data_IF_762459416260
#
_entry.id   IF_762459416260
#
_cell.length_a   1.000
_cell.length_b   1.000
_cell.length_c   1.000
_cell.angle_alpha   90.00
_cell.angle_beta   90.00
_cell.angle_gamma   90.00
#
_symmetry.space_group_name_H-M   'P 1'
#
loop_
_entity.id
_entity.type
_entity.pdbx_description
1 polymer ?
#
# COMPACT_ATOMS: atom_id res chain seq x y z
N UNK A 1 6.45 -6.18 -90.15
CA UNK A 1 6.36 -7.25 -88.79
C UNK A 1 6.25 -6.52 -87.34
N UNK A 2 5.61 -5.83 -86.78
CA UNK A 2 5.39 -4.56 -85.98
C UNK A 2 4.99 -5.67 -84.50
N UNK A 3 6.17 -5.55 -83.66
CA UNK A 3 5.75 -6.40 -82.68
C UNK A 3 5.45 -5.11 -81.67
N UNK A 4 3.90 -5.72 -81.51
CA UNK A 4 3.22 -4.46 -80.53
C UNK A 4 3.88 -5.10 -79.26
N UNK A 5 4.45 -4.29 -78.18
CA UNK A 5 5.00 -4.54 -76.63
C UNK A 5 4.04 -4.16 -76.05
N UNK A 6 3.17 -5.10 -75.47
CA UNK A 6 2.25 -5.19 -74.47
C UNK A 6 3.09 -4.58 -73.19
N UNK A 7 3.10 -3.58 -72.87
CA UNK A 7 3.28 -3.09 -71.42
C UNK A 7 2.13 -3.58 -70.53
N UNK A 8 2.48 -4.12 -69.91
CA UNK A 8 1.49 -4.49 -68.51
C UNK A 8 1.92 -3.78 -67.76
N UNK A 9 1.18 -2.46 -67.46
CA UNK A 9 1.50 -1.89 -66.26
C UNK A 9 0.77 -2.72 -64.88
N UNK A 10 1.62 -3.12 -64.31
CA UNK A 10 1.41 -2.99 -62.95
C UNK A 10 0.85 -2.58 -62.29
N UNK A 11 -0.43 -1.88 -62.68
CA UNK A 11 -1.03 -0.97 -61.25
C UNK A 11 -1.40 -1.45 -59.93
N UNK A 12 0.09 -0.51 -59.11
CA UNK A 12 0.08 -0.89 -57.77
C UNK A 12 -0.93 -0.48 -57.10
N UNK A 13 -1.58 -0.58 -56.52
CA UNK A 13 -2.59 0.10 -55.06
C UNK A 13 -2.30 0.93 -54.35
N UNK A 14 -2.08 2.59 -54.65
CA UNK A 14 -1.57 2.94 -53.36
C UNK A 14 -2.40 4.05 -53.02
N UNK A 15 -3.42 4.28 -52.32
CA UNK A 15 -4.19 5.59 -51.72
C UNK A 15 -3.12 6.47 -51.20
N UNK A 16 -3.14 7.86 -51.16
CA UNK A 16 -2.13 8.50 -50.21
C UNK A 16 -2.74 8.26 -48.62
N UNK A 17 -1.97 8.37 -48.18
CA UNK A 17 -1.64 8.29 -46.44
C UNK A 17 -2.57 9.12 -45.91
N UNK A 18 -3.94 8.76 -44.97
CA UNK A 18 -4.88 9.09 -44.36
C UNK A 18 -4.25 10.47 -43.53
N UNK A 19 -5.17 11.56 -43.71
CA UNK A 19 -4.49 12.73 -41.97
C UNK A 19 -4.74 11.71 -40.76
N UNK A 20 -4.03 11.43 -40.45
CA UNK A 20 -4.15 11.43 -38.55
C UNK A 20 -4.60 12.42 -38.12
N UNK A 21 -5.90 12.68 -37.46
CA UNK A 21 -5.77 13.62 -36.66
C UNK A 21 -5.30 13.65 -35.96
N UNK A 22 -4.13 14.22 -35.10
CA UNK A 22 -3.96 13.97 -33.63
C UNK A 22 -4.78 14.41 -32.84
N UNK A 23 -5.14 13.41 -32.13
CA UNK A 23 -6.51 12.76 -31.25
C UNK A 23 -5.52 13.83 -30.03
N UNK A 24 -6.06 15.06 -29.50
CA UNK A 24 -5.38 15.57 -28.37
C UNK A 24 -5.14 14.56 -27.32
N UNK A 25 -3.84 14.80 -27.14
CA UNK A 25 -3.67 13.32 -25.76
C UNK A 25 -4.36 13.64 -24.76
N UNK A 26 -5.84 13.10 -24.34
CA UNK A 26 -6.31 12.96 -23.85
C UNK A 26 -5.94 12.50 -22.35
N UNK A 27 -5.48 13.39 -21.38
CA UNK A 27 -5.17 12.60 -20.46
C UNK A 27 -6.06 11.95 -19.54
N UNK A 28 -5.78 10.40 -19.51
CA UNK A 28 -6.41 9.71 -18.92
C UNK A 28 -6.15 10.33 -17.48
N UNK A 29 -7.44 10.47 -16.49
CA UNK A 29 -7.29 10.99 -15.41
C UNK A 29 -7.00 9.75 -14.42
N UNK A 30 -6.05 9.78 -13.66
CA UNK A 30 -5.68 8.16 -13.00
C UNK A 30 -6.56 8.51 -12.07
N UNK A 31 -7.19 6.75 -11.94
CA UNK A 31 -8.40 6.81 -10.82
C UNK A 31 -7.77 6.45 -10.07
N UNK A 32 -8.03 7.22 -8.46
CA UNK A 32 -7.33 7.07 -7.53
C UNK A 32 -8.08 5.65 -6.54
N UNK A 33 -7.66 4.46 -6.94
CA UNK A 33 -7.79 3.22 -6.17
C UNK A 33 -7.54 3.13 -4.84
N UNK A 34 -8.46 2.51 -4.00
CA UNK A 34 -7.94 2.28 -2.35
C UNK A 34 -7.86 0.75 -1.95
N UNK A 35 -6.76 0.56 -1.53
CA UNK A 35 -6.26 -1.10 -1.37
C UNK A 35 -6.55 -1.11 0.59
N UNK A 36 -7.02 -1.77 1.18
CA UNK A 36 -7.02 -1.54 2.59
C UNK A 36 -6.51 -3.11 2.74
N UNK A 37 -5.34 -2.99 3.92
CA UNK A 37 -4.37 -4.43 3.78
C UNK A 37 -5.00 -4.33 5.80
N UNK A 38 -5.72 -5.06 6.12
CA UNK A 38 -5.40 -5.93 7.34
C UNK A 38 -4.36 -6.26 8.16
N UNK A 39 -3.87 -5.63 9.29
CA UNK A 39 -2.28 -5.97 9.48
C UNK A 39 -2.67 -6.38 11.09
N UNK A 40 -2.15 -7.46 11.04
CA UNK A 40 -2.23 -8.17 12.70
C UNK A 40 -1.11 -8.44 13.26
N UNK A 41 -0.42 -7.89 14.76
CA UNK A 41 0.87 -7.91 14.88
C UNK A 41 0.75 -8.93 16.45
N UNK A 42 1.54 -9.90 16.14
CA UNK A 42 1.74 -10.86 17.53
C UNK A 42 2.23 -9.74 18.65
N UNK A 43 1.30 -9.43 19.61
CA UNK A 43 2.34 -8.94 20.71
C UNK A 43 3.24 -9.69 21.93
N UNK A 44 3.42 -11.26 21.85
CA UNK A 44 3.58 -11.71 22.71
C UNK A 44 5.25 -11.78 22.32
N UNK A 45 6.20 -11.37 21.69
CA UNK A 45 7.23 -10.80 21.53
C UNK A 45 7.64 -9.69 22.30
N UNK A 46 6.81 -8.45 21.69
CA UNK A 46 7.09 -7.35 22.66
C UNK A 46 6.42 -7.47 23.58
N UNK A 47 6.09 -8.43 24.61
CA UNK A 47 6.07 -8.43 25.81
C UNK A 47 6.79 -9.12 26.72
N UNK A 48 7.34 -9.85 26.09
CA UNK A 48 8.73 -10.93 26.62
C UNK A 48 9.63 -9.87 26.22
N UNK A 49 9.98 -9.02 24.95
CA UNK A 49 10.85 -8.05 25.57
C UNK A 49 10.81 -6.86 26.58
N UNK A 50 10.12 -6.48 26.45
CA UNK A 50 9.32 -5.67 27.77
C UNK A 50 9.95 -6.48 29.21
N UNK A 51 9.87 -7.38 29.37
CA UNK A 51 9.94 -7.99 30.47
C UNK A 51 11.16 -8.34 30.96
N UNK A 52 12.16 -8.88 29.40
CA UNK A 52 13.25 -8.87 29.63
C UNK A 52 14.35 -7.64 30.10
N UNK A 53 13.85 -7.01 29.29
CA UNK A 53 14.25 -5.27 29.63
C UNK A 53 14.33 -4.03 30.55
N UNK A 54 13.30 -4.77 31.56
CA UNK A 54 12.48 -3.69 32.49
C UNK A 54 12.86 -4.23 33.50
N UNK A 55 14.31 -3.45 34.54
CA UNK A 55 15.06 -4.14 35.35
C UNK A 55 13.97 -4.70 36.92
N UNK A 56 14.26 -5.69 36.89
CA UNK A 56 14.19 -6.51 38.50
C UNK A 56 13.56 -5.85 40.19
N UNK A 57 14.72 -4.98 39.93
CA UNK A 57 14.58 -3.84 41.20
C UNK A 57 15.12 -2.55 40.95
N UNK A 58 14.23 -1.29 41.26
CA UNK A 58 14.57 -0.42 41.22
C UNK A 58 14.44 0.53 42.48
N UNK A 59 15.66 1.75 42.77
CA UNK A 59 15.91 2.12 43.76
C UNK A 59 16.01 3.34 43.84
N UNK A 60 15.89 4.45 44.73
CA UNK A 60 15.59 6.12 44.46
C UNK A 60 15.57 6.12 45.74
N UNK A 61 16.05 7.83 45.91
CA UNK A 61 16.27 8.38 47.08
C UNK A 61 15.44 9.50 47.11
N UNK A 62 15.24 10.28 48.07
CA UNK A 62 14.80 11.74 48.00
C UNK A 62 15.09 12.07 48.94
N UNK A 63 16.16 13.30 49.18
CA UNK A 63 16.47 14.00 50.04
C UNK A 63 16.16 15.61 49.93
N UNK A 64 16.13 16.02 51.41
CA UNK A 64 15.56 17.22 51.56
C UNK A 64 16.09 17.52 52.93
N UNK A 65 16.27 19.46 53.14
CA UNK A 65 17.08 18.76 54.76
C UNK A 65 15.99 19.29 55.37
N UNK A 66 14.86 19.81 55.37
CA UNK A 66 13.38 20.51 55.84
C UNK A 66 12.03 19.30 55.19
N UNK A 67 11.45 18.33 56.15
CA UNK A 67 10.12 17.63 55.64
C UNK A 67 10.52 16.05 55.75
N UNK A 68 10.00 15.52 54.95
CA UNK A 68 10.45 14.19 54.72
C UNK A 68 11.15 13.47 53.34
N UNK A 69 12.54 13.15 54.01
CA UNK A 69 13.39 12.28 53.03
C UNK A 69 12.74 10.91 53.09
N UNK A 70 13.52 10.34 51.78
CA UNK A 70 13.12 8.56 52.06
C UNK A 70 13.90 8.03 50.79
N UNK A 71 14.54 6.80 51.01
CA UNK A 71 14.88 5.84 50.48
C UNK A 71 14.23 4.60 50.25
N UNK A 72 13.90 4.42 49.10
CA UNK A 72 13.11 3.41 48.39
C UNK A 72 14.03 2.21 47.34
N UNK A 73 13.69 0.61 47.75
CA UNK A 73 13.65 -0.30 47.16
C UNK A 73 12.86 -0.99 47.40
N UNK A 74 12.15 -1.23 45.11
CA UNK A 74 11.32 -2.61 44.52
C UNK A 74 11.87 -3.75 43.73
N UNK A 75 11.15 -4.55 44.51
CA UNK A 75 11.34 -5.52 43.31
C UNK A 75 10.06 -5.94 42.89
N UNK A 76 10.18 -6.43 41.45
CA UNK A 76 9.12 -6.92 40.89
C UNK A 76 9.22 -8.41 40.59
N UNK A 77 7.42 -8.88 40.63
CA UNK A 77 7.49 -9.92 40.20
C UNK A 77 7.04 -9.88 38.36
N UNK A 78 7.25 -10.75 37.57
CA UNK A 78 6.74 -10.84 36.37
C UNK A 78 5.74 -10.05 35.96
N UNK A 79 6.38 -9.28 34.62
CA UNK A 79 4.98 -8.16 34.38
C UNK A 79 4.13 -8.93 34.13
N UNK A 80 2.66 -8.14 34.00
CA UNK A 80 1.13 -9.13 33.77
C UNK A 80 0.66 -7.84 32.45
N UNK A 81 0.61 -8.41 31.42
CA UNK A 81 -0.10 -7.42 30.27
C UNK A 81 -1.25 -8.30 29.84
N UNK A 82 -2.35 -7.02 29.87
CA UNK A 82 -3.61 -7.59 29.51
C UNK A 82 -3.80 -6.36 28.60
N UNK A 83 -4.48 -6.52 27.44
CA UNK A 83 -5.41 -5.94 26.80
C UNK A 83 -6.96 -5.72 26.14
N UNK A 84 -7.73 -4.73 26.12
CA UNK A 84 -8.56 -4.42 25.97
C UNK A 84 -9.10 -2.93 25.16
N UNK A 85 -9.79 -3.79 24.09
CA UNK A 85 -10.13 -2.57 23.11
C UNK A 85 -8.97 -1.81 22.53
N UNK A 86 -8.74 -0.33 22.60
CA UNK A 86 -7.69 0.14 22.29
C UNK A 86 -6.51 1.03 23.34
N UNK A 87 -6.73 -0.33 24.16
CA UNK A 87 -5.91 -0.09 25.11
C UNK A 87 -4.78 -0.99 25.93
N UNK A 88 -3.74 -1.13 26.01
CA UNK A 88 -2.86 -1.94 26.85
C UNK A 88 -2.82 -1.76 28.15
N UNK A 89 -3.35 -2.82 28.83
CA UNK A 89 -2.66 -2.51 30.41
C UNK A 89 -1.82 -3.38 30.88
N UNK A 90 -0.68 -2.72 31.74
CA UNK A 90 0.48 -3.18 32.19
C UNK A 90 0.32 -3.10 33.70
N UNK A 91 0.09 -4.48 34.51
CA UNK A 91 0.32 -4.80 35.92
C UNK A 91 1.72 -5.10 36.40
N UNK A 92 2.19 -4.17 37.34
CA UNK A 92 3.51 -4.35 37.94
C UNK A 92 3.22 -4.80 39.28
N UNK A 93 3.54 -5.75 39.53
CA UNK A 93 3.43 -6.24 41.26
C UNK A 93 4.54 -6.76 41.99
N UNK A 94 4.78 -6.53 43.00
CA UNK A 94 6.21 -6.73 43.93
C UNK A 94 5.97 -6.73 45.16
N UNK A 95 7.24 -6.55 45.91
CA UNK A 95 7.56 -5.84 47.20
C UNK A 95 8.19 -4.64 47.39
N UNK A 96 7.81 -4.11 48.47
CA UNK A 96 9.05 -2.52 48.17
C UNK A 96 9.72 -2.80 49.96
N UNK A 97 10.80 -2.35 50.14
CA UNK A 97 11.10 -1.57 51.18
C UNK A 97 11.47 0.13 51.25
N UNK A 98 11.20 0.52 52.04
CA UNK A 98 11.25 2.24 52.64
C UNK A 98 12.45 2.48 53.75
N UNK A 99 12.87 3.30 53.49
CA UNK A 99 13.49 4.24 54.77
C UNK A 99 12.89 5.67 54.75
N UNK A 100 12.68 5.94 55.44
CA UNK A 100 12.11 7.53 55.76
C UNK A 100 12.68 8.21 56.91
N UNK A 101 13.45 9.44 56.76
CA UNK A 101 13.63 10.26 57.88
C UNK A 101 12.61 11.70 57.78
N UNK A 102 12.56 11.88 59.13
CA UNK A 102 11.68 13.47 59.08
C UNK A 102 12.56 14.65 59.69
N UNK A 103 12.84 15.67 59.18
CA UNK A 103 13.58 16.78 59.69
C UNK A 103 11.87 17.95 59.96
N UNK A 104 11.89 18.45 61.16
CA UNK A 104 10.50 19.38 61.29
C UNK A 104 11.17 20.95 60.78
N UNK A 105 12.43 21.20 60.92
CA UNK A 105 12.87 22.39 60.92
C UNK A 105 14.11 22.29 60.22
N UNK A 106 14.44 23.12 59.50
CA UNK A 106 16.26 23.04 58.62
C UNK A 106 16.42 24.66 58.81
N UNK A 107 17.48 24.62 59.14
CA UNK A 107 18.46 25.66 58.81
C UNK A 107 20.08 25.66 58.35
N UNK A 108 20.24 27.03 57.34
CA UNK A 108 21.45 26.52 56.33
C UNK A 108 22.26 27.60 57.91
N UNK A 109 23.27 26.55 57.52
CA UNK A 109 24.70 27.07 58.52
C UNK A 109 25.39 27.93 57.82
N UNK A 110 26.79 29.07 58.84
CA UNK A 110 27.07 30.08 57.92
C UNK A 110 27.84 29.11 56.94
N UNK A 111 28.72 28.17 56.78
CA UNK A 111 29.32 27.71 55.81
C UNK A 111 28.41 27.33 54.33
N UNK A 112 26.94 27.80 54.36
CA UNK A 112 26.22 27.47 53.26
C UNK A 112 25.19 25.83 53.33
N UNK A 113 25.97 25.18 54.43
CA UNK A 113 25.28 23.49 54.70
C UNK A 113 24.29 23.98 55.15
N UNK A 114 23.05 23.18 55.04
CA UNK A 114 21.48 22.55 55.53
C UNK A 114 22.01 21.84 56.37
N UNK A 115 21.34 22.09 57.59
CA UNK A 115 21.02 21.00 58.95
C UNK A 115 19.83 21.25 59.42
N UNK A 116 19.59 20.02 60.14
CA UNK A 116 17.97 20.06 60.70
C UNK A 116 18.36 20.11 62.31
N UNK A 117 17.32 21.06 62.77
CA UNK A 117 18.02 21.83 64.17
C UNK A 117 17.23 20.97 65.46
N UNK A 118 16.76 19.60 64.76
CA UNK A 118 16.33 18.87 65.91
C UNK A 118 16.66 17.35 65.53
N UNK A 119 17.05 16.64 66.15
CA UNK A 119 17.10 15.01 65.83
C UNK A 119 16.48 14.41 65.06
N UNK A 120 16.60 14.36 63.42
CA UNK A 120 15.71 13.38 62.71
C UNK A 120 15.06 12.48 63.10
N UNK A 121 13.35 11.94 62.84
CA UNK A 121 12.91 10.74 63.19
C UNK A 121 12.88 10.11 62.17
N UNK A 122 13.42 8.48 62.53
CA UNK A 122 13.91 8.07 61.49
C UNK A 122 12.76 6.96 61.36
N UNK A 123 11.86 6.12 60.65
CA UNK A 123 10.81 5.29 60.31
C UNK A 123 11.57 4.29 59.34
N UNK A 124 11.40 3.04 59.15
CA UNK A 124 11.10 2.13 57.82
C UNK A 124 10.11 0.99 58.05
N UNK A 125 9.77 0.67 56.72
CA UNK A 125 9.17 -0.69 56.57
C UNK A 125 9.38 -1.65 55.43
N UNK A 126 9.51 -2.52 55.09
CA UNK A 126 9.66 -3.95 54.74
C UNK A 126 11.60 -3.78 54.87
N UNK A 127 11.99 -3.23 55.98
CA UNK A 127 13.47 -4.04 56.16
C UNK A 127 13.78 -4.34 57.36
N UNK A 128 14.16 -5.78 56.99
CA UNK A 128 14.65 -6.31 58.52
C UNK A 128 13.27 -7.20 58.78
N UNK A 129 12.20 -7.18 58.10
CA UNK A 129 10.90 -7.87 58.00
C UNK A 129 10.43 -7.79 56.62
N UNK A 130 9.63 -8.91 56.08
CA UNK A 130 8.85 -8.72 55.15
C UNK A 130 8.59 -7.77 54.46
N UNK A 131 9.24 -7.46 52.70
CA UNK A 131 8.55 -6.47 52.18
C UNK A 131 7.62 -6.23 52.16
N UNK A 132 7.10 -4.62 51.58
CA UNK A 132 5.29 -4.91 51.56
C UNK A 132 4.86 -4.32 50.43
N UNK A 133 3.58 -5.56 50.23
CA UNK A 133 3.33 -5.44 48.43
C UNK A 133 2.57 -4.48 47.99
N UNK A 134 3.10 -4.37 46.72
CA UNK A 134 2.20 -3.39 46.27
C UNK A 134 1.57 -3.92 44.52
N UNK A 135 1.13 -3.47 44.23
CA UNK A 135 0.43 -2.99 42.63
C UNK A 135 0.33 -1.79 42.07
N UNK A 136 0.36 -1.83 40.82
CA UNK A 136 0.23 -0.41 39.97
C UNK A 136 -0.34 -1.27 39.07
N UNK A 137 -0.71 -0.25 38.32
CA UNK A 137 -1.53 -0.83 36.84
C UNK A 137 -1.48 0.65 36.23
N UNK A 138 -0.82 0.43 34.93
CA UNK A 138 -0.86 2.03 33.59
C UNK A 138 -1.52 1.00 32.89
N UNK A 139 -2.66 2.00 31.91
CA UNK A 139 -3.09 2.16 30.64
C UNK A 139 -2.20 2.70 29.48
N UNK A 140 -1.75 2.18 28.54
CA UNK A 140 -1.27 2.93 27.22
C UNK A 140 -2.51 3.03 26.40
N UNK A 141 -2.37 4.43 25.97
CA UNK A 141 -2.89 3.89 24.31
C UNK A 141 -2.23 4.45 23.54
N UNK A 142 -1.86 3.56 22.41
CA UNK A 142 -0.55 3.38 21.30
C UNK A 142 -1.42 3.73 19.75
N UNK A 143 -0.68 4.86 19.14
CA UNK A 143 -0.83 5.00 17.61
C UNK A 143 -0.31 6.05 16.88
N UNK A 144 -0.23 5.98 15.79
CA UNK A 144 0.84 7.13 15.20
C UNK A 144 0.01 8.41 14.61
N UNK A 145 1.09 9.55 14.58
CA UNK A 145 0.73 10.79 14.47
C UNK A 145 0.54 11.25 12.61
N UNK A 146 0.14 12.03 12.69
CA UNK A 146 0.03 12.11 11.13
C UNK A 146 1.37 12.15 10.35
N UNK A 147 2.78 12.95 11.06
CA UNK A 147 3.85 12.59 10.45
C UNK A 147 4.16 11.10 10.75
N UNK A 148 3.61 10.29 11.06
CA UNK A 148 4.12 8.67 11.45
C UNK A 148 5.00 8.58 12.20
N UNK A 149 4.53 9.08 13.09
CA UNK A 149 5.34 8.96 14.93
C UNK A 149 4.95 8.15 15.66
N UNK A 150 5.71 7.13 15.90
CA UNK A 150 5.02 6.32 16.93
C UNK A 150 4.16 7.68 18.42
N UNK A 151 3.20 7.35 19.14
CA UNK A 151 2.86 8.01 20.01
C UNK A 151 2.13 7.08 20.76
N UNK A 152 2.52 7.21 22.02
CA UNK A 152 1.71 6.24 23.35
C UNK A 152 1.08 7.55 24.41
N UNK A 153 0.00 7.20 24.76
CA UNK A 153 -0.21 8.10 25.82
C UNK A 153 -0.75 7.04 27.24
N UNK A 154 0.41 7.12 28.19
CA UNK A 154 0.10 6.44 29.43
C UNK A 154 -0.52 7.36 30.36
N UNK A 155 -1.60 6.24 31.33
CA UNK A 155 -1.96 6.85 32.64
C UNK A 155 -1.68 5.83 33.43
N UNK A 156 -1.22 6.04 34.57
CA UNK A 156 -1.28 5.96 35.93
C UNK A 156 -3.21 5.13 36.51
N UNK A 157 -3.37 4.27 35.89
CA UNK A 157 -4.81 3.43 36.80
C UNK A 157 -4.86 3.72 37.98
N UNK A 158 -4.07 2.84 38.46
CA UNK A 158 -3.93 2.48 40.10
C UNK A 158 -2.70 2.39 40.69
N UNK A 159 -2.32 2.94 41.35
CA UNK A 159 -0.96 2.30 42.80
C UNK A 159 -1.67 2.04 44.21
N UNK A 160 -1.71 0.72 44.83
CA UNK A 160 -2.26 0.56 45.97
C UNK A 160 -1.09 -0.34 46.50
N UNK A 161 -0.89 0.01 48.07
CA UNK A 161 -0.30 -1.25 48.91
C UNK A 161 -0.70 -2.25 49.36
N UNK A 162 -1.03 -2.88 49.59
CA UNK A 162 -1.27 -4.17 50.29
C UNK A 162 -1.28 -4.05 51.54
N UNK A 163 -0.23 -3.85 51.74
CA UNK A 163 0.25 -4.08 53.79
C UNK A 163 0.57 -2.62 54.38
N UNK A 164 0.22 -2.50 55.56
CA UNK A 164 0.01 -1.48 56.01
C UNK A 164 2.11 -1.15 55.89
N UNK A 165 2.21 0.14 55.88
CA UNK A 165 3.58 0.36 56.46
C UNK A 165 3.42 1.68 57.92
N UNK A 166 3.65 0.46 59.05
CA UNK A 166 3.50 1.40 60.16
C UNK A 166 5.19 1.47 60.65
N UNK A 167 5.17 2.91 61.62
CA UNK A 167 6.39 3.00 61.90
C UNK A 167 6.51 2.68 62.86
N UNK A 168 7.37 1.87 63.11
CA UNK A 168 7.72 0.69 64.54
C UNK A 168 8.05 1.21 65.79
N UNK A 169 7.97 2.68 65.48
CA UNK A 169 8.16 3.20 67.04
C UNK A 169 7.01 3.67 67.86
N UNK A 170 5.49 3.95 66.80
CA UNK A 170 4.57 4.76 67.41
C UNK A 170 3.46 4.27 67.02
N UNK A 171 3.77 2.87 66.40
CA UNK A 171 2.61 2.27 65.24
C UNK A 171 1.75 2.87 64.28
N UNK A 172 2.38 3.81 64.45
CA UNK A 172 1.54 5.05 63.00
C UNK A 172 1.57 4.19 62.10
N UNK A 173 0.24 4.48 60.82
CA UNK A 173 0.56 3.86 59.95
C UNK A 173 0.64 5.43 58.76
N UNK A 174 1.75 5.38 57.97
CA UNK A 174 2.04 6.11 57.27
C UNK A 174 2.10 5.60 55.91
N UNK A 175 0.99 4.51 55.35
CA UNK A 175 0.83 3.90 54.01
C UNK A 175 0.32 5.18 53.29
N UNK A 176 -0.99 6.01 53.83
CA UNK A 176 -1.88 6.77 52.54
C UNK A 176 -0.59 7.64 52.28
N UNK A 177 -0.19 8.51 53.36
CA UNK A 177 1.00 9.57 53.18
C UNK A 177 2.48 8.81 52.01
N UNK A 178 2.87 7.90 52.14
CA UNK A 178 3.66 7.23 51.33
C UNK A 178 3.07 6.52 49.78
N UNK A 179 2.00 6.31 49.88
CA UNK A 179 1.20 5.69 48.13
C UNK A 179 0.94 7.36 47.92
N UNK A 180 0.77 8.42 48.45
CA UNK A 180 0.20 9.43 47.70
C UNK A 180 1.92 10.45 47.00
N UNK A 181 3.38 10.04 47.70
CA UNK A 181 4.29 10.38 47.20
C UNK A 181 4.32 9.58 46.19
N UNK A 182 4.84 8.42 46.32
CA UNK A 182 4.77 7.40 44.88
C UNK A 182 4.06 7.40 43.79
N UNK A 183 2.35 8.03 44.40
CA UNK A 183 1.67 8.11 43.32
C UNK A 183 2.25 9.07 42.65
N UNK A 184 2.79 10.63 43.12
CA UNK A 184 3.21 11.53 42.43
C UNK A 184 4.79 11.80 42.02
N UNK A 185 5.21 10.65 42.14
CA UNK A 185 6.19 10.02 41.02
C UNK A 185 6.01 9.17 40.22
N UNK A 186 5.76 7.89 40.43
CA UNK A 186 5.11 7.39 39.42
C UNK A 186 4.32 8.31 38.07
N UNK A 187 3.87 8.94 38.29
CA UNK A 187 2.87 9.68 37.46
C UNK A 187 4.02 11.08 36.61
N UNK A 188 5.03 11.10 37.05
CA UNK A 188 6.36 12.01 36.52
C UNK A 188 6.85 11.15 35.30
N UNK A 189 7.05 9.79 35.73
CA UNK A 189 7.73 8.80 35.44
C UNK A 189 7.19 8.39 33.94
N UNK A 190 6.08 8.45 33.84
CA UNK A 190 5.17 8.23 32.38
C UNK A 190 5.43 9.09 31.12
N UNK A 191 5.73 10.10 31.72
CA UNK A 191 5.72 11.78 30.67
C UNK A 191 7.44 10.82 29.77
N UNK A 192 7.95 10.29 30.67
CA UNK A 192 9.69 9.39 30.26
C UNK A 192 9.21 8.41 29.54
N UNK A 193 8.67 7.24 29.74
CA UNK A 193 8.24 6.29 28.51
C UNK A 193 7.51 6.59 27.84
N UNK A 194 6.11 7.99 27.82
CA UNK A 194 5.91 8.37 26.05
C UNK A 194 6.93 8.74 25.23
N UNK A 195 7.85 9.36 26.11
CA UNK A 195 8.86 10.16 25.15
C UNK A 195 10.02 8.59 24.81
N UNK A 196 10.39 7.43 25.27
CA UNK A 196 10.74 6.79 24.87
C UNK A 196 10.08 6.04 23.62
N UNK A 197 8.91 5.40 24.29
CA UNK A 197 8.42 5.10 22.92
C UNK A 197 8.10 6.38 21.86
N UNK A 198 8.40 7.65 21.68
CA UNK A 198 8.16 8.46 20.48
C UNK A 198 9.24 8.61 19.90
N UNK A 199 10.39 8.14 20.66
CA UNK A 199 11.50 8.01 19.91
C UNK A 199 12.26 7.20 19.14
N UNK A 200 11.19 5.85 19.09
CA UNK A 200 11.31 4.64 18.12
C UNK A 200 11.12 5.37 16.76
N UNK A 201 11.83 5.17 15.60
CA UNK A 201 12.10 5.80 14.53
C UNK A 201 10.96 4.72 13.12
N UNK A 202 9.64 5.21 13.43
CA UNK A 202 9.29 3.95 12.76
C UNK A 202 8.92 4.95 11.65
N UNK A 203 9.31 6.33 11.09
CA UNK A 203 8.70 7.08 10.34
C UNK A 203 9.31 6.68 8.73
N UNK A 204 10.66 6.60 9.51
CA UNK A 204 11.88 6.18 8.58
C UNK A 204 11.71 4.44 7.33
N UNK A 205 11.26 3.75 8.52
CA UNK A 205 10.98 2.37 7.60
C UNK A 205 9.56 2.65 6.86
N UNK A 206 8.39 3.69 7.22
CA UNK A 206 7.45 4.03 6.42
C UNK A 206 8.12 4.40 5.35
N UNK A 207 8.95 5.42 5.31
CA UNK A 207 9.41 6.52 4.32
C UNK A 207 10.12 5.33 3.39
N UNK A 208 11.00 4.35 3.65
CA UNK A 208 11.61 3.05 2.77
C UNK A 208 10.47 2.33 2.11
N UNK A 209 9.71 1.86 2.67
CA UNK A 209 8.71 1.15 2.32
C UNK A 209 7.81 2.42 1.37
N UNK A 210 7.89 3.58 1.60
CA UNK A 210 7.18 4.51 0.70
C UNK A 210 7.24 4.86 -0.99
N UNK A 211 9.38 5.08 -0.87
CA UNK A 211 10.13 4.69 -1.89
C UNK A 211 9.67 3.64 -2.64
N UNK A 212 10.04 2.47 -2.11
CA UNK A 212 9.77 1.06 -2.62
C UNK A 212 8.83 0.70 -3.33
N UNK A 213 7.44 1.39 -2.84
CA UNK A 213 5.85 1.21 -3.65
C UNK A 213 5.94 2.39 -5.01
N UNK A 214 7.25 3.09 -5.13
CA UNK A 214 7.05 4.11 -6.20
C UNK A 214 8.52 3.09 -7.81
N UNK A 215 8.90 2.16 -6.80
CA UNK A 215 9.47 1.33 -8.39
C UNK A 215 8.73 0.99 -8.63
N UNK A 216 9.37 0.57 -10.15
CA UNK A 216 8.41 -0.40 -10.97
C UNK A 216 8.47 -1.70 -10.48
N UNK A 217 7.40 -2.12 -10.59
CA UNK A 217 7.55 -3.91 -10.43
C UNK A 217 6.81 -4.75 -11.23
N UNK A 218 7.87 -5.18 -11.88
CA UNK A 218 7.77 -6.34 -13.03
C UNK A 218 6.57 -7.66 -13.47
N UNK A 219 6.00 -7.52 -14.38
CA UNK A 219 5.19 -8.61 -14.06
C UNK A 219 5.08 -9.44 -15.71
N UNK A 220 5.93 -10.16 -15.70
CA UNK A 220 6.20 -11.23 -16.57
C UNK A 220 6.23 -10.72 -17.88
N UNK A 221 5.53 -11.67 -18.71
CA UNK A 221 5.73 -10.84 -20.35
C UNK A 221 4.48 -9.43 -20.27
N UNK A 222 3.80 -9.18 -19.28
CA UNK A 222 3.11 -7.76 -19.39
C UNK A 222 3.74 -6.43 -19.19
N UNK A 223 4.95 -6.34 -18.63
CA UNK A 223 5.87 -5.33 -18.76
C UNK A 223 5.81 -4.89 -17.24
N UNK A 224 5.88 -3.81 -16.91
CA UNK A 224 5.94 -3.67 -15.33
C UNK A 224 4.16 -2.52 -14.79
N UNK A 225 4.06 -2.99 -13.18
CA UNK A 225 3.31 -2.39 -12.78
C UNK A 225 3.75 -1.67 -12.15
N UNK A 226 3.46 -0.04 -12.03
CA UNK A 226 3.45 0.97 -11.73
C UNK A 226 2.40 1.26 -10.60
N UNK A 227 2.66 1.48 -9.20
CA UNK A 227 1.33 1.91 -8.22
C UNK A 227 1.19 2.89 -8.43
N UNK A 228 1.72 3.96 -8.41
CA UNK A 228 1.65 5.07 -8.52
C UNK A 228 1.01 5.71 -7.19
N UNK A 229 1.79 5.69 -6.06
CA UNK A 229 0.99 5.82 -4.95
C UNK A 229 1.01 7.64 -4.18
N UNK A 230 -0.52 7.99 -3.56
CA UNK A 230 -0.83 8.92 -3.40
C UNK A 230 -0.64 9.45 -2.27
N UNK A 231 -1.23 8.69 -1.31
CA UNK A 231 -1.80 9.04 0.27
C UNK A 231 -1.65 8.13 0.92
N UNK A 232 -1.42 7.91 2.32
CA UNK A 232 -1.29 6.66 3.34
C UNK A 232 -3.07 7.07 4.02
N UNK A 233 -4.03 6.13 4.84
CA UNK A 233 -4.56 6.41 6.03
C UNK A 233 -4.47 4.72 7.11
N UNK A 234 -4.63 5.29 8.22
CA UNK A 234 -4.86 4.29 9.43
C UNK A 234 -6.05 4.17 10.00
N UNK A 235 -6.67 2.98 10.40
CA UNK A 235 -7.95 3.03 11.78
C UNK A 235 -6.98 3.45 13.12
N UNK A 236 -7.57 3.12 13.99
CA UNK A 236 -7.68 3.45 15.29
C UNK A 236 -6.84 2.04 15.42
N UNK A 237 -6.16 1.13 16.29
CA UNK A 237 -5.69 0.08 16.84
C UNK A 237 -6.00 -0.42 17.62
N UNK A 238 -6.20 -1.38 17.78
CA UNK A 238 -7.20 -2.16 18.73
C UNK A 238 -6.60 -3.69 19.06
N UNK A 239 -7.11 -4.11 20.34
CA UNK A 239 -6.38 -5.14 20.54
C UNK A 239 -8.05 -6.79 20.65
N UNK A 240 -6.86 -7.52 20.56
CA UNK A 240 -8.14 -8.79 20.29
C UNK A 240 -6.85 -9.85 21.11
N UNK A 241 -6.75 -10.60 22.26
CA UNK A 241 -6.10 -11.07 23.06
C UNK A 241 -4.52 -10.44 22.83
N UNK A 242 -3.63 -11.09 22.78
CA UNK A 242 -2.26 -10.78 22.58
C UNK A 242 -2.61 -10.19 20.73
N UNK A 243 -3.33 -9.97 19.76
CA UNK A 243 -2.95 -9.42 19.05
C UNK A 243 -3.26 -7.95 18.63
N UNK A 244 -2.19 -6.89 17.91
CA UNK A 244 -2.87 -5.77 17.96
C UNK A 244 -3.36 -5.61 16.53
N UNK A 245 -4.60 -5.15 16.28
CA UNK A 245 -5.07 -5.28 15.11
C UNK A 245 -5.46 -3.83 14.22
N UNK A 246 -5.35 -3.42 13.10
CA UNK A 246 -5.42 -2.01 12.82
C UNK A 246 -5.20 -2.10 11.08
N UNK A 247 -6.32 -1.31 10.94
CA UNK A 247 -6.04 -1.69 9.06
C UNK A 247 -5.09 -0.18 8.39
N UNK A 248 -4.44 -0.43 7.86
CA UNK A 248 -3.99 0.65 6.62
C UNK A 248 -4.32 0.72 5.12
N UNK A 249 -5.20 2.55 4.82
CA UNK A 249 -5.60 2.39 3.16
C UNK A 249 -4.40 2.96 2.83
N UNK A 250 -4.10 2.02 1.42
CA UNK A 250 -2.70 2.81 0.79
C UNK A 250 -3.46 3.18 -0.88
N UNK A 251 -4.02 4.37 -1.02
CA UNK A 251 -4.24 5.43 -2.12
C UNK A 251 -3.20 5.49 -3.19
N UNK A 252 -3.79 5.05 -4.45
CA UNK A 252 -2.25 4.72 -5.74
C UNK A 252 -3.63 5.01 -7.08
N UNK A 253 -2.78 5.06 -7.89
CA UNK A 253 -3.25 4.68 -9.55
C UNK A 253 -2.81 3.86 -10.24
N UNK A 254 -2.74 2.56 -10.40
CA UNK A 254 -2.04 1.60 -11.00
C UNK A 254 -2.46 1.71 -12.45
N UNK A 255 -0.49 1.46 -13.00
CA UNK A 255 -0.50 1.66 -14.83
C UNK A 255 0.26 0.58 -14.53
N UNK A 256 -0.46 -0.47 -15.63
CA UNK A 256 0.45 -1.33 -16.44
C UNK A 256 0.80 -1.07 -17.58
N UNK A 257 2.31 -0.80 -18.13
CA UNK A 257 2.87 -0.55 -19.39
C UNK A 257 4.30 -1.46 -19.72
N UNK A 258 4.00 -1.69 -21.03
CA UNK A 258 5.08 -2.44 -21.20
C UNK A 258 6.95 -1.95 -21.35
N UNK A 259 5.91 -0.07 -21.32
CA UNK A 259 7.20 1.04 -21.96
C UNK A 259 7.64 1.50 -20.36
N UNK A 260 8.89 1.60 -20.23
CA UNK A 260 9.58 2.06 -18.74
C UNK A 260 8.71 3.98 -18.97
N UNK A 261 8.47 4.24 -17.82
CA UNK A 261 8.14 5.37 -17.73
C UNK A 261 8.47 6.21 -16.59
N UNK A 262 9.51 7.17 -16.78
CA UNK A 262 10.03 7.93 -15.67
C UNK A 262 9.37 8.15 -14.67
N UNK A 263 8.85 7.63 -13.31
CA UNK A 263 8.56 8.36 -12.30
C UNK A 263 8.92 9.38 -11.69
N UNK A 264 8.31 10.76 -11.32
CA UNK A 264 8.73 11.56 -10.30
C UNK A 264 8.30 11.27 -9.14
N UNK A 265 9.36 10.84 -7.79
CA UNK A 265 8.84 10.92 -6.54
C UNK A 265 7.81 11.64 -6.23
N UNK A 266 6.71 10.89 -5.90
CA UNK A 266 6.08 11.65 -4.82
C UNK A 266 6.48 11.62 -3.49
N UNK A 267 6.40 13.06 -2.43
CA UNK A 267 6.84 12.68 -1.03
C UNK A 267 5.33 12.21 -0.25
N UNK A 268 5.74 11.46 1.01
CA UNK A 268 4.67 10.65 1.68
C UNK A 268 4.05 11.90 2.13
N UNK A 269 3.03 11.85 2.15
CA UNK A 269 1.53 13.18 2.80
C UNK A 269 1.58 12.52 3.91
N UNK A 270 1.29 14.15 4.96
CA UNK A 270 0.56 13.28 6.74
C UNK A 270 -0.20 12.69 6.34
N UNK A 271 -0.55 11.36 6.80
CA UNK A 271 -1.27 10.03 7.03
C UNK A 271 -2.85 10.77 8.05
N UNK A 272 -3.58 10.34 6.91
CA UNK A 272 -4.95 10.84 7.32
C UNK A 272 -5.39 9.15 8.49
N UNK A 273 -6.66 9.88 9.30
CA UNK A 273 -7.51 8.77 9.77
C UNK A 273 -8.89 8.50 9.19
N UNK A 274 -9.23 7.34 9.25
CA UNK A 274 -10.30 6.95 8.50
C UNK A 274 -10.90 5.24 8.87
N UNK A 275 -12.14 5.63 8.97
CA UNK A 275 -12.97 4.35 9.20
C UNK A 275 -12.63 3.33 8.60
N UNK A 276 -12.44 2.10 9.30
CA UNK A 276 -12.00 1.02 8.56
C UNK A 276 -13.28 0.60 7.53
N UNK A 277 -12.50 -0.24 6.28
CA UNK A 277 -13.25 -0.32 4.87
C UNK A 277 -12.71 -1.56 4.60
N UNK A 278 -13.00 -3.09 4.46
CA UNK A 278 -13.19 -4.06 4.40
C UNK A 278 -12.58 -4.97 2.50
N UNK A 279 -11.76 -5.19 2.15
CA UNK A 279 -10.53 -5.38 0.86
C UNK A 279 -10.75 -4.20 -0.22
N UNK A 280 -10.67 -4.75 -1.06
CA UNK A 280 -10.00 -3.69 -2.33
C UNK A 280 -11.39 -3.78 -3.58
N UNK A 281 -11.41 -2.57 -4.67
CA UNK A 281 -11.76 -2.67 -5.37
C UNK A 281 -10.58 -1.57 -6.07
N UNK A 282 -9.71 -1.38 -7.40
CA UNK A 282 -8.47 -1.36 -7.95
C UNK A 282 -9.14 -0.91 -8.81
N UNK A 283 -8.80 0.15 -9.79
CA UNK A 283 -9.32 0.17 -10.70
C UNK A 283 -7.57 0.80 -11.72
N UNK A 284 -7.30 -0.33 -12.24
CA UNK A 284 -6.06 -0.10 -13.14
C UNK A 284 -6.41 -0.24 -14.39
N UNK A 285 -5.10 0.96 -14.96
CA UNK A 285 -5.15 0.91 -16.59
C UNK A 285 -4.10 0.32 -16.83
N UNK A 286 -4.54 -0.62 -18.64
CA UNK A 286 -2.90 -1.59 -19.03
C UNK A 286 -3.50 -0.43 -20.20
N UNK A 287 -1.71 0.30 -20.43
CA UNK A 287 -1.47 0.83 -21.75
C UNK A 287 -0.62 -0.45 -22.79
N UNK A 288 -1.69 -0.68 -23.93
CA UNK A 288 -0.56 -1.36 -25.19
C UNK A 288 -0.64 -0.06 -25.96
N UNK A 289 0.73 -0.26 -26.59
CA UNK A 289 1.40 0.62 -27.73
C UNK A 289 0.65 -0.13 -29.51
N UNK A 290 0.19 1.09 -30.26
CA UNK A 290 -0.09 0.31 -31.61
C UNK A 290 0.91 -0.67 -32.14
N UNK A 291 1.91 -0.54 -32.04
CA UNK A 291 3.40 -1.25 -32.34
C UNK A 291 3.10 -2.52 -31.93
N UNK A 292 2.84 -2.95 -30.06
CA UNK A 292 2.70 -4.35 -30.12
C UNK A 292 1.33 -4.72 -30.38
N UNK A 293 0.28 -3.72 -30.67
CA UNK A 293 -0.89 -4.36 -31.13
C UNK A 293 -0.77 -4.39 -32.70
N UNK A 294 -0.25 -3.82 -33.43
CA UNK A 294 -0.22 -4.48 -34.77
C UNK A 294 0.84 -5.65 -35.21
N UNK A 295 1.72 -5.97 -34.09
CA UNK A 295 2.44 -7.19 -34.07
C UNK A 295 1.33 -8.52 -34.21
N UNK A 296 0.62 -7.97 -33.36
CA UNK A 296 -0.31 -9.29 -33.02
C UNK A 296 -1.48 -9.50 -34.19
N UNK A 297 -1.88 -8.38 -34.76
CA UNK A 297 -2.81 -8.28 -36.20
C UNK A 297 -1.90 -8.71 -37.01
N UNK A 298 -0.42 -8.09 -37.55
CA UNK A 298 0.24 -9.14 -38.27
C UNK A 298 0.46 -10.68 -38.25
N UNK A 299 1.06 -10.56 -37.44
CA UNK A 299 0.77 -12.57 -37.18
C UNK A 299 -0.13 -12.81 -37.50
N UNK A 300 -1.04 -12.24 -36.95
CA UNK A 300 -2.41 -13.40 -37.18
C UNK A 300 -3.27 -13.00 -38.70
N UNK A 301 -2.74 -12.49 -39.62
CA UNK A 301 -2.89 -12.69 -41.07
C UNK A 301 -2.32 -12.48 -42.01
N UNK A 302 -0.36 -12.63 -41.45
CA UNK A 302 0.19 -13.04 -42.27
C UNK A 302 -0.04 -14.10 -43.29
N UNK A 303 0.14 -13.82 -44.87
CA UNK A 303 0.30 -15.09 -45.54
C UNK A 303 -1.37 -15.36 -45.26
N UNK A 304 -2.62 -14.69 -44.79
CA UNK A 304 -3.57 -15.43 -45.03
C UNK A 304 -4.14 -14.85 -47.23
N UNK A 305 -4.89 -15.81 -47.32
CA UNK A 305 -5.82 -15.34 -48.73
C UNK A 305 -6.90 -15.18 -48.05
N UNK A 306 -7.38 -13.95 -48.98
CA UNK A 306 -8.49 -13.34 -49.31
C UNK A 306 -9.27 -13.39 -50.18
N UNK A 307 -10.20 -14.10 -50.95
CA UNK A 307 -11.11 -14.31 -51.93
C UNK A 307 -11.83 -13.42 -52.11
N UNK A 308 -12.36 -12.01 -52.78
CA UNK A 308 -12.69 -11.10 -53.02
C UNK A 308 -13.34 -11.27 -55.14
N UNK A 309 -15.02 -11.70 -55.33
CA UNK A 309 -14.95 -11.83 -56.11
C UNK A 309 -14.53 -12.72 -57.76
N UNK A 310 -13.93 -13.81 -57.22
CA UNK A 310 -12.81 -14.55 -57.92
C UNK A 310 -11.51 -14.29 -58.01
N UNK A 311 -11.32 -13.23 -57.42
CA UNK A 311 -10.01 -12.71 -57.17
C UNK A 311 -9.12 -12.62 -55.94
N UNK A 312 -7.78 -13.49 -56.21
CA UNK A 312 -6.85 -13.41 -54.83
C UNK A 312 -6.29 -12.75 -54.24
N UNK A 313 -5.89 -12.20 -52.87
CA UNK A 313 -5.07 -11.47 -52.52
C UNK A 313 -4.79 -11.90 -50.81
N UNK A 314 -3.03 -12.09 -51.01
CA UNK A 314 -2.57 -12.52 -50.20
C UNK A 314 -1.97 -11.04 -49.11
N UNK A 315 -2.27 -11.25 -47.46
CA UNK A 315 -2.46 -10.23 -46.67
C UNK A 315 -0.90 -10.73 -46.39
N UNK A 316 0.26 -9.16 -46.27
CA UNK A 316 1.39 -9.52 -46.34
C UNK A 316 1.41 -8.71 -44.67
N UNK A 317 1.22 -7.24 -44.73
CA UNK A 317 1.29 -6.65 -43.27
C UNK A 317 -0.47 -6.32 -43.12
N UNK A 318 -0.50 -5.80 -41.82
CA UNK A 318 -1.65 -5.93 -41.16
C UNK A 318 -1.23 -5.17 -39.53
N UNK A 319 -1.53 -3.44 -39.84
CA UNK A 319 -1.15 -2.72 -38.95
C UNK A 319 -1.46 -1.34 -38.49
N UNK A 320 -1.61 -0.76 -37.17
CA UNK A 320 -2.26 0.04 -36.76
C UNK A 320 -1.46 1.33 -36.96
N UNK A 321 -1.71 2.45 -37.91
CA UNK A 321 -1.00 3.39 -38.31
C UNK A 321 -1.32 4.48 -37.15
N UNK A 322 -2.56 5.14 -36.16
CA UNK A 322 -2.75 5.92 -35.76
C UNK A 322 -4.50 5.97 -35.32
N UNK A 323 -4.63 6.89 -35.37
CA UNK A 323 -6.06 7.48 -34.96
C UNK A 323 -6.55 8.43 -35.58
N UNK A 324 -8.06 8.41 -36.17
CA UNK A 324 -9.18 9.53 -36.82
C UNK A 324 -9.91 9.19 -36.13
N UNK A 325 -10.77 10.59 -36.03
CA UNK A 325 -11.91 10.55 -35.31
C UNK A 325 -13.04 9.64 -34.33
N UNK A 326 -12.10 9.44 -33.52
CA UNK A 326 -11.91 8.56 -32.42
C UNK A 326 -12.04 6.95 -32.98
N UNK A 327 -11.64 6.62 -34.06
CA UNK A 327 -11.06 5.48 -34.90
C UNK A 327 -9.98 4.92 -35.03
N UNK A 328 -9.32 3.61 -34.88
CA UNK A 328 -8.49 3.11 -35.27
C UNK A 328 -8.03 3.21 -37.04
N UNK A 329 -7.00 3.11 -37.47
CA UNK A 329 -6.49 3.30 -38.77
C UNK A 329 -5.41 2.24 -38.95
N UNK A 330 -6.37 1.35 -39.70
CA UNK A 330 -5.33 -0.01 -40.27
C UNK A 330 -4.77 0.41 -41.18
N UNK A 331 -3.93 -0.12 -41.73
CA UNK A 331 -2.87 -0.43 -42.73
C UNK A 331 -2.68 -1.96 -43.21
N UNK A 332 -3.57 -2.22 -44.33
CA UNK A 332 -3.42 -3.48 -45.02
C UNK A 332 -2.66 -3.38 -46.09
N UNK A 333 -1.39 -4.18 -46.21
CA UNK A 333 -0.93 -4.36 -47.54
C UNK A 333 -0.86 -6.22 -47.80
N UNK A 334 -1.07 -5.42 -48.99
CA UNK A 334 -1.20 -7.13 -49.83
C UNK A 334 -0.33 -7.40 -51.12
N UNK A 335 -0.40 -8.61 -51.99
CA UNK A 335 0.14 -8.84 -53.00
C UNK A 335 -1.23 -10.11 -53.15
N UNK A 336 -0.89 -10.48 -54.72
CA UNK A 336 -1.77 -11.83 -55.59
C UNK A 336 -2.32 -11.13 -56.57
N UNK A 337 -3.53 -11.63 -56.67
CA UNK A 337 -4.34 -10.43 -58.55
C UNK A 337 -3.34 -9.31 -58.80
N UNK A 338 -3.39 -8.14 -57.68
CA UNK A 338 -3.01 -7.08 -57.75
C UNK A 338 -1.85 -6.92 -56.27
N UNK A 339 -1.18 -6.47 -56.20
CA UNK A 339 -0.32 -5.49 -54.83
C UNK A 339 -0.93 -4.19 -54.58
N UNK A 340 -0.98 -4.00 -53.26
CA UNK A 340 -1.02 -2.46 -52.89
C UNK A 340 -1.50 -2.42 -51.33
N UNK A 341 -1.30 -1.72 -51.04
CA UNK A 341 -2.26 -0.82 -49.76
C UNK A 341 -3.39 0.10 -49.81
N UNK A 342 -4.01 -0.57 -48.72
CA UNK A 342 -5.34 -0.07 -48.43
C UNK A 342 -5.47 0.20 -47.23
N UNK A 343 -6.09 1.27 -46.84
CA UNK A 343 -6.30 1.80 -45.49
C UNK A 343 -8.00 1.83 -45.04
N UNK A 344 -7.94 1.49 -43.58
CA UNK A 344 -9.56 0.94 -43.11
C UNK A 344 -9.50 1.67 -41.84
N UNK A 345 -10.67 2.08 -41.75
CA UNK A 345 -10.85 2.65 -40.12
C UNK A 345 -12.07 1.71 -39.25
N UNK A 346 -11.69 1.81 -37.96
CA UNK A 346 -12.63 0.30 -37.30
C UNK A 346 -12.56 1.18 -35.80
N UNK A 347 -13.99 0.48 -35.45
CA UNK A 347 -13.33 0.51 -33.61
C UNK A 347 -13.26 -0.40 -32.95
N UNK A 348 -12.35 -0.11 -31.70
CA UNK A 348 -12.24 -1.57 -31.11
C UNK A 348 -13.34 -1.31 -30.04
N UNK A 349 -14.18 -2.56 -30.17
CA UNK A 349 -15.49 -3.19 -29.03
C UNK A 349 -15.25 -4.31 -28.40
N UNK A 350 -15.47 -3.77 -26.84
CA UNK A 350 -15.21 -4.71 -25.82
C UNK A 350 -16.64 -5.89 -25.23
N UNK A 351 -16.15 -6.69 -25.42
CA UNK A 351 -17.57 -7.83 -25.17
C UNK A 351 -16.98 -7.73 -23.60
N UNK A 352 -17.67 -7.39 -22.90
CA UNK A 352 -17.25 -7.25 -21.27
C UNK A 352 -17.62 -8.55 -20.62
N UNK A 353 -18.32 -9.20 -20.62
CA UNK A 353 -18.95 -10.68 -20.30
C UNK A 353 -18.08 -11.55 -21.11
N UNK A 354 -17.56 -11.90 -21.95
CA UNK A 354 -16.84 -12.78 -22.48
C UNK A 354 -15.25 -12.42 -22.58
N UNK A 355 -14.69 -11.05 -22.01
CA UNK A 355 -13.47 -10.50 -22.44
C UNK A 355 -12.75 -10.35 -23.63
N UNK A 356 -13.63 -10.41 -24.87
CA UNK A 356 -12.92 -10.42 -25.93
C UNK A 356 -13.33 -9.18 -26.74
N UNK A 357 -11.44 -8.42 -27.21
CA UNK A 357 -11.85 -7.47 -27.67
C UNK A 357 -12.04 -7.86 -29.31
N UNK A 358 -12.94 -6.75 -29.90
CA UNK A 358 -13.11 -7.16 -31.37
C UNK A 358 -13.08 -6.01 -32.17
N UNK A 359 -12.55 -5.81 -33.10
CA UNK A 359 -12.38 -4.77 -34.04
C UNK A 359 -14.18 -4.34 -34.79
N UNK A 360 -14.72 -3.86 -34.74
CA UNK A 360 -16.00 -3.39 -35.51
C UNK A 360 -16.09 -2.54 -35.80
N UNK A 361 -17.57 -1.83 -36.82
CA UNK A 361 -17.44 -0.99 -37.99
C UNK A 361 -16.65 -0.42 -38.77
N UNK A 362 -15.95 -1.79 -39.42
CA UNK A 362 -14.84 -1.78 -40.28
C UNK A 362 -15.35 -1.33 -42.25
N UNK A 363 -14.69 -0.03 -42.29
CA UNK A 363 -14.84 0.52 -43.29
C UNK A 363 -13.58 0.77 -44.34
N UNK A 364 -13.47 1.21 -45.51
CA UNK A 364 -12.34 1.71 -46.12
C UNK A 364 -12.65 3.08 -45.85
N UNK A 365 -11.02 4.03 -45.53
CA UNK A 365 -10.96 5.32 -45.47
C UNK A 365 -11.28 5.93 -46.55
N UNK A 366 -12.06 7.23 -46.61
CA UNK A 366 -12.71 7.95 -47.31
C UNK A 366 -11.56 8.15 -48.85
N UNK A 367 -10.27 8.56 -48.83
CA UNK A 367 -9.84 8.68 -50.30
C UNK A 367 -8.85 7.11 -50.56
N UNK A 368 -9.08 6.24 -49.55
CA UNK A 368 -8.84 4.53 -50.16
C UNK A 368 -10.38 4.52 -51.04
N UNK A 369 -11.23 4.62 -50.26
CA UNK A 369 -12.33 4.34 -50.86
C UNK A 369 -12.74 4.93 -52.31
N UNK A 370 -12.57 6.48 -52.52
CA UNK A 370 -12.41 6.74 -53.63
C UNK A 370 -11.21 6.33 -54.67
N UNK A 371 -10.07 6.05 -54.28
CA UNK A 371 -9.42 5.62 -55.40
C UNK A 371 -9.75 4.28 -55.95
N UNK A 372 -10.32 3.27 -55.13
CA UNK A 372 -10.80 1.97 -54.80
C UNK A 372 -11.97 1.71 -56.29
N UNK A 373 -12.89 2.91 -56.12
CA UNK A 373 -13.89 2.78 -56.92
C UNK A 373 -13.63 3.22 -58.32
N UNK A 374 -12.34 4.10 -58.90
CA UNK A 374 -11.62 4.53 -60.19
C UNK A 374 -11.05 3.40 -60.30
N UNK A 375 -10.20 2.17 -59.10
CA UNK A 375 -9.06 1.63 -60.01
C UNK A 375 -9.27 0.36 -59.79
N UNK A 376 -10.33 -0.50 -58.66
CA UNK A 376 -9.85 -1.08 -58.34
C UNK A 376 -11.56 -1.87 -57.34
N UNK A 377 -12.57 -1.18 -57.99
CA UNK A 377 -13.52 -1.66 -57.14
C UNK A 377 -14.11 -2.67 -56.63
N UNK A 378 -13.46 -4.06 -57.54
CA UNK A 378 -13.52 -5.33 -57.00
C UNK A 378 -13.39 -5.38 -55.27
N UNK A 379 -12.55 -4.62 -54.76
CA UNK A 379 -12.16 -4.47 -53.67
C UNK A 379 -13.22 -4.00 -52.26
N UNK A 380 -13.78 -3.27 -53.24
CA UNK A 380 -15.30 -2.88 -52.02
C UNK A 380 -16.24 -3.27 -51.43
N UNK A 381 -16.20 -5.29 -51.73
CA UNK A 381 -16.71 -5.32 -51.02
C UNK A 381 -16.64 -5.74 -49.79
N UNK A 382 -17.65 -6.38 -49.31
CA UNK A 382 -17.28 -6.59 -47.62
C UNK A 382 -16.27 -7.92 -47.38
N UNK A 383 -16.20 -8.94 -48.16
CA UNK A 383 -15.49 -9.73 -47.72
C UNK A 383 -14.15 -9.31 -46.78
N UNK A 384 -13.13 -8.20 -47.15
CA UNK A 384 -12.22 -7.61 -46.81
C UNK A 384 -12.73 -7.69 -45.37
N UNK A 385 -13.53 -6.81 -45.10
CA UNK A 385 -14.36 -6.23 -44.08
C UNK A 385 -14.40 -7.21 -42.75
N UNK A 386 -15.47 -8.38 -43.41
CA UNK A 386 -15.89 -9.46 -42.91
C UNK A 386 -14.91 -10.49 -42.23
N UNK A 387 -13.23 -10.97 -42.97
CA UNK A 387 -12.40 -11.51 -42.56
C UNK A 387 -11.94 -11.03 -41.52
N UNK A 388 -11.37 -9.21 -41.79
CA UNK A 388 -10.81 -9.37 -40.60
C UNK A 388 -12.24 -9.27 -39.57
N UNK A 389 -12.87 -8.44 -39.15
CA UNK A 389 -13.90 -8.73 -38.12
C UNK A 389 -13.95 -10.08 -37.18
N UNK A 390 -13.63 -11.38 -37.93
CA UNK A 390 -14.03 -12.35 -37.61
C UNK A 390 -12.64 -12.97 -36.86
N UNK A 391 -11.51 -12.82 -37.64
CA UNK A 391 -10.48 -12.97 -36.84
C UNK A 391 -9.76 -12.20 -36.06
N UNK A 392 -9.82 -11.28 -36.22
CA UNK A 392 -9.24 -9.61 -35.25
C UNK A 392 -9.98 -9.79 -33.81
N UNK A 393 -10.31 -11.12 -33.29
CA UNK A 393 -10.57 -11.25 -32.22
C UNK A 393 -9.47 -11.76 -31.09
N UNK A 394 -9.06 -10.92 -30.21
CA UNK A 394 -8.69 -10.87 -28.98
C UNK A 394 -9.25 -11.76 -27.48
N UNK A 395 -8.95 -12.63 -27.40
CA UNK A 395 -9.44 -13.25 -26.15
C UNK A 395 -8.88 -12.70 -24.78
N UNK A 396 -9.08 -12.14 -24.27
CA UNK A 396 -8.40 -11.03 -22.87
C UNK A 396 -8.45 -12.15 -22.15
N UNK A 397 -9.25 -13.68 -21.92
CA UNK A 397 -9.94 -13.66 -20.74
C UNK A 397 -9.07 -14.98 -19.94
N UNK A 398 -8.09 -15.35 -20.98
CA UNK A 398 -6.51 -16.53 -20.44
C UNK A 398 -6.00 -15.69 -20.15
N UNK A 399 -5.57 -14.35 -20.71
CA UNK A 399 -4.70 -13.51 -20.17
C UNK A 399 -4.73 -12.14 -18.92
N UNK A 400 -5.82 -12.53 -19.43
CA UNK A 400 -6.57 -12.05 -17.66
C UNK A 400 -6.29 -12.99 -16.62
N UNK A 401 -6.74 -13.95 -16.67
CA UNK A 401 -6.66 -15.25 -15.43
C UNK A 401 -4.78 -15.25 -14.97
N UNK A 402 -4.03 -15.66 -16.18
CA UNK A 402 -2.72 -15.35 -16.31
C UNK A 402 -1.96 -14.09 -15.64
N UNK A 403 -2.72 -12.82 -15.37
CA UNK A 403 -2.26 -12.03 -15.08
C UNK A 403 -2.77 -11.78 -13.89
N UNK A 404 -3.50 -12.16 -13.19
CA UNK A 404 -4.32 -11.95 -12.27
C UNK A 404 -3.35 -13.23 -10.87
N UNK A 405 -2.80 -14.58 -11.90
CA UNK A 405 -2.41 -15.64 -11.09
C UNK A 405 -0.55 -14.86 -11.09
N UNK A 406 -0.04 -13.87 -11.89
CA UNK A 406 1.07 -13.48 -11.63
C UNK A 406 1.36 -12.55 -11.04
N UNK A 407 0.15 -11.55 -10.23
CA UNK A 407 -0.12 -10.96 -9.77
C UNK A 407 -0.18 -11.15 -7.85
N UNK A 408 -0.72 -12.19 -7.71
CA UNK A 408 -0.89 -13.12 -6.76
C UNK A 408 0.33 -13.66 -6.30
N UNK A 409 0.68 -14.57 -7.20
CA UNK A 409 2.28 -14.74 -6.67
C UNK A 409 3.33 -13.93 -6.50
N UNK A 410 3.40 -12.55 -6.79
CA UNK A 410 4.27 -11.42 -6.75
C UNK A 410 3.70 -10.76 -5.61
N UNK A 411 2.59 -10.92 -4.68
CA UNK A 411 2.12 -9.77 -3.95
C UNK A 411 2.24 -10.44 -2.18
N UNK A 412 2.23 -12.14 -2.99
CA UNK A 412 2.06 -13.29 -1.61
C UNK A 412 3.36 -13.51 -1.02
N UNK A 413 3.46 -13.75 -0.48
CA UNK A 413 4.78 -14.04 0.80
C UNK A 413 5.58 -13.07 1.61
N UNK A 414 6.90 -13.51 2.25
CA UNK A 414 7.65 -12.44 2.61
C UNK A 414 8.22 -11.47 2.69
N UNK A 415 7.64 -9.96 2.05
CA UNK A 415 7.84 -8.94 1.99
C UNK A 415 8.79 -8.63 2.37
N UNK A 416 9.28 -8.46 3.31
CA UNK A 416 10.17 -8.18 4.24
C UNK A 416 10.73 -9.18 5.67
N UNK A 417 11.89 -9.35 6.41
CA UNK A 417 12.04 -10.39 7.53
C UNK A 417 10.89 -9.94 8.32
N UNK A 418 9.84 -11.27 9.37
CA UNK A 418 8.70 -11.06 9.84
C UNK A 418 7.73 -10.59 9.28
N UNK A 419 7.70 -10.02 7.53
CA UNK A 419 6.29 -9.68 7.33
C UNK A 419 5.35 -10.49 6.32
N UNK A 420 4.97 -10.87 6.08
CA UNK A 420 4.24 -11.78 5.51
C UNK A 420 2.90 -11.23 4.76
N UNK A 421 2.74 -10.80 3.65
CA UNK A 421 1.69 -10.81 2.60
C UNK A 421 0.91 -12.03 2.24
N UNK A 422 -0.77 -12.28 2.73
CA UNK A 422 -1.09 -13.09 2.36
C UNK A 422 -2.86 -12.60 1.20
N UNK A 423 -2.58 -12.06 0.04
CA UNK A 423 -3.22 -11.57 -0.82
C UNK A 423 -4.47 -12.82 -1.63
N UNK A 424 -5.74 -12.13 -2.06
CA UNK A 424 -6.52 -13.21 -2.29
C UNK A 424 -7.08 -12.36 -3.36
N UNK A 425 -6.93 -12.00 -4.77
CA UNK A 425 -7.44 -11.79 -6.18
C UNK A 425 -8.61 -12.49 -6.43
N UNK A 426 -9.96 -11.95 -6.43
CA UNK A 426 -10.68 -12.68 -6.47
C UNK A 426 -11.53 -12.33 -8.23
N UNK A 427 -11.36 -10.88 -8.51
CA UNK A 427 -11.85 -10.72 -9.97
C UNK A 427 -11.16 -9.48 -10.43
N UNK A 428 -10.43 -10.10 -11.63
CA UNK A 428 -10.04 -8.77 -13.01
C UNK A 428 -10.90 -8.83 -14.16
N UNK A 429 -11.61 -7.49 -14.38
CA UNK A 429 -12.27 -7.36 -15.73
C UNK A 429 -11.70 -6.37 -16.53
N UNK A 430 -11.96 -6.33 -17.52
CA UNK A 430 -11.86 -5.05 -18.34
C UNK A 430 -13.58 -4.23 -18.11
N UNK A 431 -13.30 -3.06 -17.49
CA UNK A 431 -14.87 -2.08 -17.93
C UNK A 431 -14.23 -1.01 -19.13
N UNK A 432 -13.37 -0.82 -19.81
CA UNK A 432 -13.47 0.38 -20.32
C UNK A 432 -11.97 0.26 -21.20
N UNK A 433 -11.97 0.58 -22.91
CA UNK A 433 -11.05 1.03 -23.53
C UNK A 433 -11.13 2.31 -23.80
N UNK A 434 -10.36 3.19 -24.14
CA UNK A 434 -9.54 4.01 -24.05
C UNK A 434 -8.65 4.39 -25.42
N UNK A 435 -8.88 5.02 -26.54
CA UNK A 435 -8.05 5.45 -27.40
C UNK A 435 -7.06 6.92 -27.30
N UNK A 436 -5.90 6.23 -27.44
CA UNK A 436 -5.00 7.49 -27.24
C UNK A 436 -4.25 7.70 -28.30
N UNK A 437 -3.45 8.54 -28.47
CA UNK A 437 -2.79 9.18 -30.11
C UNK A 437 -1.95 8.09 -30.13
N UNK A 438 -1.45 7.48 -29.87
CA UNK A 438 0.09 6.16 -30.29
C UNK A 438 -0.66 4.52 -29.03
N UNK A 439 -1.19 4.62 -28.03
CA UNK A 439 -1.69 3.32 -27.02
C UNK A 439 -3.35 3.75 -27.23
N UNK A 440 -3.17 1.88 -26.66
CA UNK A 440 -4.57 1.91 -26.47
C UNK A 440 -4.67 1.85 -25.14
N UNK A 441 -5.86 1.88 -23.98
CA UNK A 441 -5.96 2.03 -22.87
C UNK A 441 -6.98 0.90 -22.67
N UNK A 442 -6.95 0.08 -21.69
CA UNK A 442 -7.68 -1.07 -20.97
C UNK A 442 -7.90 -0.58 -19.68
N UNK A 443 -8.84 -0.45 -19.00
CA UNK A 443 -9.28 -0.06 -17.99
C UNK A 443 -9.64 -1.23 -16.88
N UNK A 444 -9.05 -1.91 -16.08
CA UNK A 444 -9.81 -2.82 -15.29
C UNK A 444 -10.26 -2.81 -14.33
N UNK A 445 -11.12 -3.57 -13.63
CA UNK A 445 -11.20 -3.86 -11.93
C UNK A 445 -10.49 -4.85 -11.51
N UNK A 446 -9.92 -4.53 -10.35
CA UNK A 446 -9.76 -6.03 -9.67
C UNK A 446 -9.92 -5.47 -8.27
N UNK A 447 -10.50 -7.10 -7.53
CA UNK A 447 -11.41 -7.13 -6.36
C UNK A 447 -10.62 -7.99 -5.71
N UNK A 448 -10.43 -8.03 -3.87
CA UNK A 448 -9.88 -9.31 -3.60
C UNK A 448 -9.65 -8.51 -2.12
N UNK A 449 -8.49 -9.43 -1.14
CA UNK A 449 -8.13 -8.88 0.23
C UNK A 449 -6.99 -9.13 -0.10
N UNK A 450 -6.05 -8.41 1.27
CA UNK A 450 -4.78 -8.19 1.45
C UNK A 450 -4.34 -8.26 2.84
N UNK A 451 -4.23 -9.81 3.21
CA UNK A 451 -3.79 -8.94 4.98
C UNK A 451 -2.07 -9.09 4.82
N UNK A 452 -1.84 -8.41 6.05
CA UNK A 452 -0.48 -8.17 6.49
C UNK A 452 -0.18 -9.02 8.33
N UNK A 453 0.82 -10.27 7.86
CA UNK A 453 1.09 -10.83 9.70
C UNK A 453 2.61 -9.96 9.39
N UNK A 454 2.73 -9.75 10.82
CA UNK A 454 4.16 -9.21 11.55
C UNK A 454 4.18 -9.96 12.48
N UNK A 455 5.38 -10.86 12.97
CA UNK A 455 5.72 -11.69 13.64
C UNK A 455 6.92 -11.34 14.41
#
# INVERSE_FOLDING_TARGET
>A
MLIMLLSVSCRTIAPPLPELKKVPEKKIEPVISRMNIDIEVDMNRLFQEAEKSTPKTFKGKKSNCEGMSYTYAFTRKPIAFKTKASQLQTTISGGFSLELNYCPLCITLWNGNESCTVPRVYASCGIGEPKRRYSMTYLTKVGLSKDYKLQARTILKSFIIKDPCEVTFINYDVTDKVQKEITIELKSMKSKLDKELGALNVKSKIEEAWRKLQEPLPIDAYGNLFLNPSSLSMTELNYKGNTAKFSLSLFFSPLISTEFQRQKYVPLEPMRKEPKVSGFDILADAAASYDSLSSILTRTFLNQVITVKGKRIVVRNLDIIGTQSEQLVLRLVFDGFRKGVIYLVCRPNMDFEKQILRLEDIDFEIKTKALLLKSAQWLLGNRIKNEIMERAKIDLSSNVKKLLSALENRLNGEVYPGFNVNSKLDLLRVNKIILGPSKLYVRTNITGKVNLDIH
#
